data_IF_965360020214
#
_entry.id   IF_965360020214
#
_cell.length_a   1.000
_cell.length_b   1.000
_cell.length_c   1.000
_cell.angle_alpha   90.00
_cell.angle_beta   90.00
_cell.angle_gamma   90.00
#
_symmetry.space_group_name_H-M   'P 1'
#
loop_
_entity.id
_entity.type
_entity.pdbx_description
1 polymer ?
#
# COMPACT_ATOMS: atom_id res chain seq x y z
N UNK A 1 -30.71 31.60 16.29
CA UNK A 1 -29.95 31.81 14.78
C UNK A 1 -28.29 31.36 14.95
N UNK A 2 -28.09 30.26 14.73
CA UNK A 2 -27.13 29.63 14.83
C UNK A 2 -25.74 29.49 13.89
N UNK A 3 -24.84 30.41 13.08
CA UNK A 3 -23.83 30.18 12.50
C UNK A 3 -23.58 29.66 11.58
N UNK A 4 -23.87 29.90 10.26
CA UNK A 4 -24.29 29.50 9.31
C UNK A 4 -23.40 29.42 8.13
N UNK A 5 -21.77 29.78 8.50
CA UNK A 5 -20.61 30.18 7.51
C UNK A 5 -19.84 28.88 7.40
N UNK A 6 -19.44 28.29 8.63
CA UNK A 6 -18.66 27.11 8.33
C UNK A 6 -18.62 25.92 8.74
N UNK A 7 -20.32 25.52 9.55
CA UNK A 7 -20.98 24.45 9.73
C UNK A 7 -21.96 23.74 8.59
N UNK A 8 -21.85 24.37 7.42
CA UNK A 8 -22.92 24.20 6.55
C UNK A 8 -22.32 23.17 5.27
N UNK A 9 -20.99 23.10 5.29
CA UNK A 9 -20.37 22.54 4.38
C UNK A 9 -19.58 20.87 5.27
N UNK A 10 -19.61 21.15 6.50
CA UNK A 10 -19.07 20.13 6.94
C UNK A 10 -20.65 19.26 7.32
N UNK A 11 -21.56 19.92 7.69
CA UNK A 11 -23.09 18.88 7.46
C UNK A 11 -23.36 18.51 6.04
N UNK A 12 -23.03 19.20 5.24
CA UNK A 12 -23.50 18.61 3.58
C UNK A 12 -22.39 17.44 3.43
N UNK A 13 -21.39 17.33 3.90
CA UNK A 13 -20.41 16.51 3.85
C UNK A 13 -20.77 15.13 4.67
N UNK A 14 -21.12 15.31 5.82
CA UNK A 14 -21.65 14.37 6.43
C UNK A 14 -22.98 13.80 6.08
N UNK A 15 -23.87 14.46 5.68
CA UNK A 15 -25.08 14.17 4.78
C UNK A 15 -24.82 13.07 3.86
N UNK A 16 -24.16 13.71 3.02
CA UNK A 16 -23.47 12.76 1.57
C UNK A 16 -23.03 11.53 1.75
N UNK A 17 -22.08 11.62 2.91
CA UNK A 17 -21.51 10.11 3.34
C UNK A 17 -22.28 9.71 4.37
N UNK A 18 -23.58 10.03 4.50
CA UNK A 18 -24.50 8.88 5.25
C UNK A 18 -25.32 8.65 3.88
N UNK A 19 -25.62 9.09 3.42
CA UNK A 19 -26.71 8.77 2.27
C UNK A 19 -25.41 7.81 0.67
N UNK A 20 -24.48 7.61 1.12
CA UNK A 20 -23.23 6.48 0.42
C UNK A 20 -23.70 5.59 0.85
N UNK A 21 -23.57 5.26 2.22
CA UNK A 21 -23.92 4.13 3.08
C UNK A 21 -25.56 3.31 2.47
N UNK A 22 -26.17 3.65 2.13
CA UNK A 22 -27.36 3.60 1.87
C UNK A 22 -27.74 2.81 -0.22
N UNK A 23 -26.78 2.75 -0.55
CA UNK A 23 -26.11 2.15 -1.93
C UNK A 23 -25.75 0.95 -1.66
N UNK A 24 -26.10 -0.06 -2.42
CA UNK A 24 -26.07 -1.28 -2.66
C UNK A 24 -24.41 -1.53 -2.89
N UNK A 25 -23.75 -2.02 -1.94
CA UNK A 25 -22.29 -2.46 -2.26
C UNK A 25 -22.14 -3.74 -3.48
N UNK A 26 -20.91 -3.59 -4.13
CA UNK A 26 -20.67 -4.69 -4.90
C UNK A 26 -20.19 -5.72 -4.02
N UNK A 27 -20.76 -6.90 -5.03
CA UNK A 27 -20.30 -8.63 -4.47
C UNK A 27 -19.60 -9.19 -5.10
N UNK A 28 -19.21 -10.23 -5.05
CA UNK A 28 -18.21 -11.81 -5.91
C UNK A 28 -17.06 -10.87 -6.43
N UNK A 29 -16.53 -11.31 -7.77
CA UNK A 29 -15.18 -11.06 -8.44
C UNK A 29 -15.01 -9.30 -8.62
N UNK A 30 -16.11 -9.08 -8.74
CA UNK A 30 -16.67 -7.71 -8.70
C UNK A 30 -15.63 -6.66 -7.76
N UNK A 31 -15.95 -7.20 -6.75
CA UNK A 31 -15.76 -6.57 -5.02
C UNK A 31 -14.50 -6.75 -5.11
N UNK A 32 -13.94 -7.73 -5.65
CA UNK A 32 -11.75 -8.68 -5.62
C UNK A 32 -11.33 -7.25 -6.33
N UNK A 33 -12.02 -6.88 -7.66
CA UNK A 33 -11.67 -5.69 -8.52
C UNK A 33 -11.13 -4.45 -7.96
N UNK A 34 -12.68 -3.95 -7.43
CA UNK A 34 -13.05 -2.93 -6.72
C UNK A 34 -11.72 -2.61 -5.84
N UNK A 35 -11.22 -3.82 -4.79
CA UNK A 35 -10.37 -3.75 -3.57
C UNK A 35 -8.78 -3.53 -4.67
N UNK A 36 -8.55 -4.44 -5.23
CA UNK A 36 -7.41 -4.73 -6.00
C UNK A 36 -6.52 -3.23 -6.73
N UNK A 37 -7.92 -2.52 -7.24
CA UNK A 37 -7.99 -1.15 -7.93
C UNK A 37 -8.06 -0.22 -6.84
N UNK A 38 -7.74 -0.18 -5.32
CA UNK A 38 -8.24 0.49 -4.43
C UNK A 38 -8.93 1.98 -4.66
N UNK A 39 -10.26 0.96 -5.47
CA UNK A 39 -11.45 2.22 -5.31
C UNK A 39 -12.27 2.43 -4.51
N UNK A 40 -13.00 3.66 -4.32
CA UNK A 40 -13.72 4.18 -3.04
C UNK A 40 -15.00 3.27 -3.46
N UNK A 41 -15.19 2.28 -2.02
CA UNK A 41 -16.57 1.33 -2.42
C UNK A 41 -17.87 2.31 -2.52
N UNK A 42 -19.09 1.49 -3.18
CA UNK A 42 -20.31 1.86 -3.13
C UNK A 42 -20.43 1.36 -1.83
N UNK A 43 -21.72 2.09 -1.04
CA UNK A 43 -22.11 1.42 0.33
C UNK A 43 -21.16 1.74 1.42
N UNK A 44 -20.26 2.80 0.93
CA UNK A 44 -19.07 2.29 2.20
C UNK A 44 -19.55 2.59 3.75
N UNK A 45 -18.74 1.65 4.29
CA UNK A 45 -19.48 1.83 6.17
C UNK A 45 -19.07 3.45 6.36
N UNK A 46 -19.84 4.14 7.60
CA UNK A 46 -18.86 5.13 8.54
C UNK A 46 -18.10 4.91 9.41
N UNK A 47 -17.06 4.84 9.74
CA UNK A 47 -15.90 4.95 10.21
C UNK A 47 -15.86 5.84 11.65
N UNK A 48 -15.63 4.52 12.59
CA UNK A 48 -15.00 5.96 13.65
C UNK A 48 -13.84 7.05 13.14
N UNK A 49 -13.41 8.29 13.50
CA UNK A 49 -12.57 9.14 13.22
C UNK A 49 -11.15 9.37 14.07
N UNK A 50 -11.89 8.47 15.40
CA UNK A 50 -11.06 9.01 16.95
C UNK A 50 -11.25 7.93 17.42
N UNK A 51 -9.83 7.25 18.36
CA UNK A 51 -10.21 6.27 19.29
C UNK A 51 -10.72 6.39 20.64
N UNK A 52 -11.39 6.03 20.96
CA UNK A 52 -12.66 6.33 21.93
C UNK A 52 -13.31 5.12 22.38
N UNK A 53 -14.23 6.02 23.58
CA UNK A 53 -15.67 4.85 24.04
C UNK A 53 -16.87 5.55 23.07
N UNK A 54 -17.90 4.78 22.81
CA UNK A 54 -18.89 5.24 22.07
C UNK A 54 -19.59 5.45 23.50
N UNK A 55 -19.96 7.06 23.38
CA UNK A 55 -20.82 7.64 24.68
C UNK A 55 -22.61 7.67 24.75
N UNK A 56 -22.95 7.62 23.31
CA UNK A 56 -24.02 8.42 22.71
C UNK A 56 -24.67 7.45 22.00
N UNK A 57 -25.44 6.58 21.77
CA UNK A 57 -25.84 6.41 20.31
C UNK A 57 -27.89 7.10 20.30
N UNK A 58 -27.46 8.09 19.67
CA UNK A 58 -29.21 8.72 19.70
C UNK A 58 -30.06 8.77 18.24
N UNK A 59 -30.84 8.10 18.75
CA UNK A 59 -31.82 7.60 17.35
C UNK A 59 -32.86 8.89 17.26
N UNK A 60 -32.64 10.14 18.19
CA UNK A 60 -33.34 11.01 17.87
C UNK A 60 -33.87 12.12 16.78
N UNK A 61 -34.44 12.40 15.85
CA UNK A 61 -33.92 12.66 14.29
C UNK A 61 -33.11 11.70 13.44
N UNK A 62 -31.88 12.49 12.98
CA UNK A 62 -31.06 11.77 12.25
C UNK A 62 -30.40 11.24 13.33
N UNK A 63 -30.21 9.46 13.42
CA UNK A 63 -29.49 9.14 13.73
C UNK A 63 -27.94 8.96 14.14
N UNK A 64 -27.28 9.39 15.39
CA UNK A 64 -26.03 10.21 15.70
C UNK A 64 -25.16 9.02 16.64
N UNK A 65 -23.91 8.28 15.80
CA UNK A 65 -23.58 8.10 17.43
C UNK A 65 -22.25 9.32 17.60
N UNK A 66 -22.01 9.31 19.15
CA UNK A 66 -21.08 9.82 19.87
C UNK A 66 -19.99 8.90 20.28
N UNK A 67 -18.83 9.39 20.39
CA UNK A 67 -17.25 9.25 20.59
C UNK A 67 -16.79 10.14 21.60
N UNK A 68 -16.51 9.50 22.55
CA UNK A 68 -15.81 10.72 23.38
C UNK A 68 -14.00 9.76 23.77
N UNK A 69 -13.59 10.62 22.73
CA UNK A 69 -12.13 10.54 22.67
C UNK A 69 -11.17 11.46 24.01
N UNK A 70 -10.28 10.75 24.56
CA UNK A 70 -9.16 11.75 25.84
C UNK A 70 -8.15 12.36 25.09
N UNK A 71 -8.08 13.70 25.33
CA UNK A 71 -6.42 14.29 24.50
C UNK A 71 -5.92 14.73 25.61
N UNK A 72 -4.43 15.30 25.72
CA UNK A 72 -3.65 15.81 26.29
C UNK A 72 -4.10 17.06 26.10
N UNK A 73 -3.96 18.54 26.45
CA UNK A 73 -4.05 19.86 26.39
C UNK A 73 -2.84 20.34 26.02
N UNK A 74 -1.76 19.84 25.90
CA UNK A 74 -0.30 19.86 25.28
C UNK A 74 -0.29 19.48 23.67
N UNK A 75 -1.28 18.61 23.03
CA UNK A 75 -1.47 18.64 21.50
C UNK A 75 -2.82 19.54 20.99
N UNK A 76 -2.00 20.16 20.69
CA UNK A 76 -2.37 21.70 20.08
C UNK A 76 -3.57 21.63 18.93
N UNK A 77 -2.98 20.33 17.83
CA UNK A 77 -3.32 19.98 16.85
C UNK A 77 -4.58 19.40 16.69
N UNK A 78 -4.83 18.40 17.59
CA UNK A 78 -5.72 17.27 17.52
C UNK A 78 -6.64 17.64 18.30
N UNK A 79 -6.65 19.13 19.31
CA UNK A 79 -7.82 19.16 19.64
C UNK A 79 -8.34 20.68 19.13
N UNK A 80 -8.04 21.39 18.33
CA UNK A 80 -8.25 22.47 17.69
C UNK A 80 -9.83 22.67 17.16
N UNK A 81 -10.50 23.79 17.68
CA UNK A 81 -11.92 23.64 16.91
C UNK A 81 -12.73 22.42 17.45
N UNK A 82 -12.36 21.32 18.78
CA UNK A 82 -13.05 20.54 18.56
C UNK A 82 -14.02 20.69 19.98
N UNK A 83 -14.98 19.56 20.57
CA UNK A 83 -16.05 19.97 21.43
C UNK A 83 -15.80 19.60 22.44
N UNK A 84 -16.19 19.87 23.56
CA UNK A 84 -16.20 19.56 24.67
C UNK A 84 -16.71 18.44 25.57
N UNK A 85 -16.65 17.00 25.79
CA UNK A 85 -17.41 16.44 26.31
C UNK A 85 -17.84 16.02 27.54
N UNK A 86 -17.32 16.91 28.65
CA UNK A 86 -18.04 16.97 29.57
C UNK A 86 -17.80 18.59 30.37
N UNK A 87 -18.22 19.08 31.51
CA UNK A 87 -17.77 20.35 32.07
C UNK A 87 -17.12 19.88 32.89
N UNK A 88 -15.77 20.91 32.35
CA UNK A 88 -14.23 20.93 33.32
C UNK A 88 -15.02 21.94 34.59
N UNK A 89 -14.13 21.22 35.87
CA UNK A 89 -14.43 22.29 36.87
C UNK A 89 -12.75 22.37 37.78
N UNK A 90 -12.75 23.29 38.02
CA UNK A 90 -11.31 23.96 38.98
C UNK A 90 -11.53 23.16 40.24
N UNK A 91 -10.18 22.96 40.31
CA UNK A 91 -9.84 22.34 41.44
C UNK A 91 -10.73 22.96 43.23
N UNK A 92 -11.40 23.91 43.12
CA UNK A 92 -11.80 24.16 44.44
C UNK A 92 -13.58 24.16 44.03
N UNK A 93 -14.24 23.29 42.71
CA UNK A 93 -15.77 23.46 42.67
C UNK A 93 -16.77 24.70 42.81
N UNK A 94 -16.16 25.85 43.49
CA UNK A 94 -17.07 26.67 43.77
C UNK A 94 -17.27 27.98 43.02
N UNK A 95 -16.42 27.87 41.90
CA UNK A 95 -16.67 28.79 40.61
C UNK A 95 -17.04 28.33 39.78
N UNK A 96 -17.51 27.67 39.41
CA UNK A 96 -18.78 26.85 38.51
C UNK A 96 -17.51 26.25 37.26
N UNK A 97 -18.08 26.21 36.06
CA UNK A 97 -17.40 25.30 34.83
C UNK A 97 -16.37 26.18 34.19
N UNK A 98 -14.85 25.65 34.65
CA UNK A 98 -14.09 26.25 33.30
C UNK A 98 -14.58 26.45 31.96
N UNK A 99 -15.07 25.67 31.35
CA UNK A 99 -15.37 24.91 30.15
C UNK A 99 -16.99 24.06 30.24
N UNK A 100 -17.86 24.64 29.52
CA UNK A 100 -18.70 23.72 29.71
C UNK A 100 -19.16 22.53 28.27
N UNK A 101 -19.48 21.31 28.46
CA UNK A 101 -20.01 20.58 27.74
C UNK A 101 -20.25 21.18 26.24
N UNK A 102 -19.87 20.83 25.19
CA UNK A 102 -19.79 21.38 23.73
C UNK A 102 -19.75 22.53 23.42
N UNK A 103 -18.60 23.48 24.39
CA UNK A 103 -17.69 24.57 24.77
C UNK A 103 -16.76 24.03 23.12
N UNK A 104 -16.38 24.83 22.24
CA UNK A 104 -15.21 24.31 21.60
C UNK A 104 -14.06 25.24 21.57
N UNK A 105 -12.63 24.24 21.57
CA UNK A 105 -11.47 24.32 22.09
C UNK A 105 -11.39 25.26 20.89
N UNK A 106 -11.53 26.51 21.94
CA UNK A 106 -10.39 27.84 20.58
C UNK A 106 -9.26 28.05 21.37
N UNK A 107 -8.41 28.86 21.34
CA UNK A 107 -7.29 29.97 21.91
C UNK A 107 -7.43 29.87 23.35
N UNK A 108 -8.93 30.73 23.49
CA UNK A 108 -9.36 31.64 24.53
C UNK A 108 -9.63 30.20 25.87
N UNK A 109 -10.53 29.32 25.18
CA UNK A 109 -10.62 28.40 26.08
C UNK A 109 -9.44 27.13 26.89
N UNK A 110 -8.70 26.71 25.67
CA UNK A 110 -7.32 26.02 25.93
C UNK A 110 -6.09 26.97 26.66
N UNK A 111 -6.28 28.49 26.98
CA UNK A 111 -5.48 29.19 27.79
C UNK A 111 -6.27 28.78 29.54
N UNK A 112 -7.67 28.90 29.49
CA UNK A 112 -7.82 29.05 30.55
C UNK A 112 -7.68 27.50 31.29
N UNK A 113 -7.89 26.41 30.16
CA UNK A 113 -7.78 25.05 30.98
C UNK A 113 -6.15 24.71 31.17
N UNK A 114 -5.35 25.66 30.84
CA UNK A 114 -3.88 25.82 31.09
C UNK A 114 -3.39 26.30 32.44
N UNK A 115 -4.41 27.83 32.73
CA UNK A 115 -4.34 28.06 34.06
C UNK A 115 -5.06 27.61 35.23
N UNK A 116 -5.64 27.06 34.64
CA UNK A 116 -6.39 25.67 35.75
C UNK A 116 -5.60 24.14 35.73
N UNK A 117 -4.20 24.12 35.27
CA UNK A 117 -3.32 22.83 35.50
C UNK A 117 -4.34 21.45 35.28
N UNK A 118 -5.36 21.47 34.18
CA UNK A 118 -6.14 20.40 33.53
C UNK A 118 -5.41 19.61 33.18
N UNK A 119 -4.91 18.81 32.76
CA UNK A 119 -4.08 18.15 32.26
C UNK A 119 -4.37 17.33 30.68
N UNK A 120 -5.43 16.36 30.77
CA UNK A 120 -6.44 15.98 30.04
C UNK A 120 -8.03 16.03 29.75
N UNK A 121 -8.70 16.11 28.42
CA UNK A 121 -10.10 16.73 27.94
C UNK A 121 -10.63 15.56 27.16
N UNK A 122 -11.60 15.77 27.76
CA UNK A 122 -12.65 14.42 26.66
C UNK A 122 -13.03 15.24 25.56
N UNK A 123 -13.12 14.79 24.34
CA UNK A 123 -13.52 15.18 23.26
C UNK A 123 -14.69 14.52 22.87
N UNK A 124 -15.94 15.30 22.67
CA UNK A 124 -17.21 15.02 21.71
C UNK A 124 -17.01 15.00 20.40
N UNK A 125 -16.86 13.84 19.45
CA UNK A 125 -17.31 13.36 18.04
C UNK A 125 -18.06 12.85 17.73
N UNK A 126 -18.98 13.73 16.96
CA UNK A 126 -20.46 13.32 16.62
C UNK A 126 -20.36 12.67 15.26
N UNK A 127 -20.79 11.52 14.63
CA UNK A 127 -20.81 10.90 13.18
C UNK A 127 -22.15 10.37 12.73
N UNK A 128 -22.89 11.30 11.82
CA UNK A 128 -24.06 11.35 11.54
C UNK A 128 -24.44 9.75 10.50
N UNK A 129 -25.06 8.75 11.17
CA UNK A 129 -25.33 7.61 10.73
C UNK A 129 -26.56 7.41 9.93
N UNK A 130 -26.85 6.85 8.91
CA UNK A 130 -28.01 6.61 8.52
C UNK A 130 -29.08 6.01 9.61
N UNK A 131 -30.12 6.29 9.16
CA UNK A 131 -31.50 5.45 10.29
C UNK A 131 -32.01 3.98 9.84
N UNK A 132 -31.61 3.97 8.78
CA UNK A 132 -31.80 2.32 8.19
C UNK A 132 -30.67 1.77 8.03
N UNK A 133 -30.38 0.69 9.00
CA UNK A 133 -28.88 -0.24 9.02
C UNK A 133 -28.49 -0.67 10.10
N UNK A 134 -27.59 -1.71 10.27
CA UNK A 134 -27.77 -1.63 11.78
C UNK A 134 -26.29 -1.29 12.11
N UNK A 135 -26.19 -1.08 13.10
CA UNK A 135 -25.04 -0.11 14.02
C UNK A 135 -24.13 -1.47 14.20
N UNK A 136 -22.61 -0.84 13.90
CA UNK A 136 -21.93 -2.73 14.88
C UNK A 136 -21.35 -2.44 16.05
N UNK A 137 -21.72 -0.74 16.82
CA UNK A 137 -21.41 -0.54 17.63
C UNK A 137 -22.50 -0.30 18.46
N UNK A 138 -22.25 -0.98 19.84
CA UNK A 138 -23.19 -0.28 21.11
C UNK A 138 -22.87 0.95 22.30
N UNK A 139 -23.23 1.50 22.99
CA UNK A 139 -22.75 2.69 24.02
C UNK A 139 -21.88 1.51 25.06
N UNK A 140 -20.81 2.27 25.50
CA UNK A 140 -19.54 1.65 26.16
C UNK A 140 -18.62 1.24 25.78
N UNK A 141 -19.10 0.86 24.19
CA UNK A 141 -18.18 -0.05 23.39
C UNK A 141 -16.73 0.79 22.92
N UNK A 142 -15.58 0.18 22.80
CA UNK A 142 -14.00 0.88 22.48
C UNK A 142 -14.05 0.73 21.03
N UNK A 143 -13.92 1.95 20.86
CA UNK A 143 -13.28 1.71 19.15
C UNK A 143 -12.25 2.50 18.88
N UNK A 144 -11.58 1.72 17.75
CA UNK A 144 -10.01 2.42 17.76
C UNK A 144 -10.56 3.70 15.81
N UNK A 145 -9.71 4.70 15.96
CA UNK A 145 -9.81 5.46 14.48
C UNK A 145 -9.74 4.42 13.09
N UNK A 146 -10.67 4.48 12.19
CA UNK A 146 -10.97 3.16 11.10
C UNK A 146 -12.07 2.18 11.45
N UNK A 147 -12.73 2.12 12.47
CA UNK A 147 -13.37 1.04 12.90
C UNK A 147 -14.66 0.99 12.49
N UNK A 148 -15.41 -0.17 11.75
CA UNK A 148 -16.56 0.57 10.90
C UNK A 148 -18.09 0.92 12.01
N UNK A 149 -18.65 1.84 11.88
CA UNK A 149 -19.47 2.16 12.98
C UNK A 149 -20.75 1.58 12.51
N UNK A 150 -21.04 1.36 11.45
CA UNK A 150 -22.26 1.33 10.47
C UNK A 150 -21.85 -0.55 9.61
N UNK A 151 -23.01 -1.03 9.27
CA UNK A 151 -22.47 -2.01 7.96
C UNK A 151 -21.92 -1.50 6.95
N UNK A 152 -21.01 -2.40 5.99
CA UNK A 152 -20.77 -2.04 4.66
C UNK A 152 -19.15 -2.15 4.67
N UNK A 153 -19.41 -2.01 3.07
CA UNK A 153 -17.46 -1.83 3.26
C UNK A 153 -16.43 -0.23 3.58
N UNK A 154 -14.90 -0.89 3.83
CA UNK A 154 -14.57 0.20 4.44
C UNK A 154 -13.78 0.55 3.06
N UNK A 155 -13.41 2.27 3.22
CA UNK A 155 -12.59 2.80 2.56
C UNK A 155 -11.53 2.87 2.90
N UNK A 156 -11.24 1.89 2.17
CA UNK A 156 -8.97 1.96 2.06
C UNK A 156 -8.15 2.88 2.09
N UNK A 157 -8.43 4.35 1.39
CA UNK A 157 -7.96 5.29 1.26
C UNK A 157 -7.58 6.17 3.14
N UNK A 158 -8.77 6.26 3.41
CA UNK A 158 -9.32 6.65 5.08
C UNK A 158 -8.84 5.57 5.83
N UNK A 159 -8.90 4.48 5.91
CA UNK A 159 -8.58 3.81 6.67
C UNK A 159 -6.84 3.97 7.03
N UNK A 160 -6.10 4.12 5.20
CA UNK A 160 -4.59 4.60 5.35
C UNK A 160 -4.32 5.50 6.19
N UNK A 161 -5.17 6.98 6.11
CA UNK A 161 -5.07 7.76 6.51
C UNK A 161 -4.93 7.74 8.65
N UNK A 162 -5.99 6.60 8.92
CA UNK A 162 -5.97 6.37 10.14
C UNK A 162 -5.27 5.63 10.67
N UNK A 163 -5.28 4.49 10.27
CA UNK A 163 -4.45 2.96 10.65
C UNK A 163 -3.17 2.96 10.33
N UNK A 164 -2.66 3.57 9.37
CA UNK A 164 -1.47 3.64 8.58
C UNK A 164 -1.81 2.31 7.35
N UNK A 165 -0.54 1.66 7.08
CA UNK A 165 0.12 0.51 6.17
C UNK A 165 -0.79 -0.56 6.67
N UNK A 166 -0.19 -0.93 8.42
CA UNK A 166 -0.45 -2.46 8.16
C UNK A 166 -2.07 -2.55 8.53
N UNK A 167 -2.86 -1.57 9.26
CA UNK A 167 -4.54 -1.53 8.88
C UNK A 167 -4.98 -1.91 7.90
N UNK A 168 -4.44 -1.24 6.84
CA UNK A 168 -4.85 -1.48 5.34
C UNK A 168 -4.62 -2.63 4.93
N UNK A 169 -3.39 -3.40 5.40
CA UNK A 169 -2.99 -4.69 4.82
C UNK A 169 -3.78 -5.84 5.51
N UNK A 170 -4.10 -5.64 6.77
CA UNK A 170 -4.88 -6.51 7.73
C UNK A 170 -6.33 -6.56 7.01
N UNK A 171 -6.54 -5.05 6.46
CA UNK A 171 -8.21 -5.32 5.93
C UNK A 171 -8.32 -5.78 4.55
N UNK A 172 -7.58 -5.52 3.78
CA UNK A 172 -7.36 -5.70 2.52
C UNK A 172 -7.34 -7.34 2.28
N UNK A 173 -6.54 -7.76 3.15
CA UNK A 173 -6.20 -9.48 3.19
C UNK A 173 -7.61 -9.87 3.29
N UNK A 174 -7.77 -9.52 5.00
CA UNK A 174 -9.39 -10.03 5.44
C UNK A 174 -10.47 -9.86 4.77
N UNK A 175 -10.33 -8.71 3.47
CA UNK A 175 -12.00 -8.48 2.73
C UNK A 175 -11.60 -9.53 1.90
N UNK A 176 -10.39 -9.49 1.18
CA UNK A 176 -10.29 -10.73 -0.44
C UNK A 176 -10.51 -11.93 0.10
N UNK A 177 -10.02 -12.27 1.40
CA UNK A 177 -10.27 -13.98 1.87
C UNK A 177 -11.81 -14.09 2.20
N UNK A 178 -12.10 -12.78 2.75
CA UNK A 178 -13.26 -13.36 2.87
C UNK A 178 -14.75 -13.38 1.56
N UNK A 179 -14.32 -12.84 0.74
CA UNK A 179 -14.99 -12.84 -0.67
C UNK A 179 -14.81 -14.41 -1.60
N UNK A 180 -13.41 -14.69 -1.32
CA UNK A 180 -12.85 -16.33 -1.84
C UNK A 180 -13.35 -16.97 -1.30
N UNK A 181 -13.54 -17.08 0.02
CA UNK A 181 -13.65 -18.34 1.31
C UNK A 181 -14.98 -18.20 1.00
N UNK A 182 -16.28 -17.09 1.00
CA UNK A 182 -17.53 -17.33 1.50
C UNK A 182 -18.19 -17.35 0.17
N UNK A 183 -17.77 -16.77 -0.57
CA UNK A 183 -18.77 -16.98 -1.90
C UNK A 183 -18.21 -17.82 -2.87
N UNK A 184 -17.31 -18.15 -2.81
CA UNK A 184 -16.59 -18.92 -3.85
C UNK A 184 -15.98 -20.30 -3.54
N UNK A 185 -15.61 -20.52 -2.07
CA UNK A 185 -15.21 -21.37 -1.51
C UNK A 185 -13.37 -21.66 -2.15
N UNK A 186 -13.17 -20.63 -2.24
CA UNK A 186 -11.49 -21.23 -2.99
C UNK A 186 -10.78 -20.31 -1.77
N UNK A 187 -10.08 -21.37 -1.28
CA UNK A 187 -8.38 -21.44 -0.26
C UNK A 187 -7.65 -21.19 -0.99
N UNK A 188 -7.10 -19.86 -1.00
CA UNK A 188 -5.84 -19.21 -1.90
C UNK A 188 -5.04 -19.03 0.11
N UNK A 189 -3.99 -18.75 -0.41
CA UNK A 189 -2.72 -19.11 0.67
C UNK A 189 -2.26 -17.35 0.96
N UNK A 190 -2.33 -16.61 1.95
CA UNK A 190 -2.47 -15.57 2.24
C UNK A 190 -1.10 -14.69 1.59
N UNK A 191 0.05 -15.39 1.61
CA UNK A 191 1.17 -14.66 1.22
C UNK A 191 0.88 -14.67 -0.42
N UNK A 192 0.08 -14.79 -1.11
CA UNK A 192 -0.25 -14.62 -2.43
C UNK A 192 -1.08 -13.19 -2.57
N UNK A 193 -2.04 -13.08 -1.50
CA UNK A 193 -2.56 -12.03 -1.58
C UNK A 193 -1.59 -10.68 -1.27
N UNK A 194 -1.12 -11.12 0.47
CA UNK A 194 -0.25 -10.12 0.33
C UNK A 194 0.97 -9.84 -0.31
N UNK A 195 1.74 -10.28 -1.12
CA UNK A 195 2.73 -10.06 -2.28
C UNK A 195 1.89 -8.78 -3.17
N UNK A 196 0.77 -8.80 -3.37
CA UNK A 196 -0.14 -8.02 -4.29
C UNK A 196 -0.60 -7.00 -3.49
N UNK A 197 -0.69 -6.52 -2.36
CA UNK A 197 -1.12 -6.02 -1.63
C UNK A 197 0.33 -5.16 -0.92
N UNK A 198 1.65 -5.39 -0.85
CA UNK A 198 2.88 -5.05 -1.00
C UNK A 198 2.88 -4.08 -2.17
N UNK A 199 2.99 -4.80 -3.28
CA UNK A 199 3.15 -3.90 -4.53
C UNK A 199 2.07 -2.60 -4.59
N UNK A 200 0.90 -3.01 -4.28
CA UNK A 200 0.04 -1.69 -3.89
C UNK A 200 0.60 0.00 -3.07
N UNK A 201 1.07 -0.92 -2.41
CA UNK A 201 1.76 0.19 -1.23
C UNK A 201 2.98 0.54 -1.03
N UNK A 202 3.35 0.03 -2.39
CA UNK A 202 4.88 0.46 -2.57
C UNK A 202 5.56 1.64 -2.33
N UNK A 203 4.44 2.37 -2.87
CA UNK A 203 4.57 4.35 -3.34
C UNK A 203 4.61 5.37 -2.16
N UNK A 204 5.41 5.78 -1.70
CA UNK A 204 5.03 7.22 -1.02
C UNK A 204 4.62 8.91 -1.70
N UNK A 205 4.12 9.07 -1.52
CA UNK A 205 3.98 11.39 -2.03
C UNK A 205 4.60 11.94 -1.36
N UNK A 206 5.80 12.33 -2.00
CA UNK A 206 6.18 13.31 -1.57
C UNK A 206 5.81 14.89 -0.80
N UNK A 207 5.61 15.26 0.52
CA UNK A 207 5.00 16.43 1.06
C UNK A 207 5.93 17.53 1.07
N UNK A 208 6.76 17.38 1.70
CA UNK A 208 8.12 18.51 1.84
C UNK A 208 9.38 17.30 1.55
N UNK A 209 9.72 18.42 0.54
CA UNK A 209 11.49 18.03 0.22
C UNK A 209 12.42 17.78 1.35
N UNK A 210 12.76 18.93 1.91
CA UNK A 210 13.50 18.87 2.99
C UNK A 210 14.79 19.36 1.85
N UNK A 211 15.81 18.84 2.33
CA UNK A 211 17.34 18.91 1.35
C UNK A 211 17.82 17.57 0.53
N UNK A 212 16.55 16.46 0.21
CA UNK A 212 16.42 15.91 -0.40
C UNK A 212 16.73 16.22 -2.02
N UNK A 213 16.51 15.07 -3.02
CA UNK A 213 16.63 15.37 -4.60
C UNK A 213 14.76 15.53 -5.03
N UNK A 214 14.11 14.99 -3.91
CA UNK A 214 12.57 14.92 -4.31
C UNK A 214 11.94 15.79 -4.34
N UNK A 215 10.86 16.11 -5.31
CA UNK A 215 9.92 17.12 -5.76
C UNK A 215 8.48 17.33 -4.80
N UNK A 216 8.14 17.84 -4.03
CA UNK A 216 6.59 18.01 -3.47
C UNK A 216 6.02 17.51 -4.57
N UNK A 217 5.00 16.51 -4.00
CA UNK A 217 4.21 15.95 -5.17
C UNK A 217 4.54 14.74 -5.61
N UNK A 218 5.50 14.27 -6.08
CA UNK A 218 6.38 13.34 -6.71
C UNK A 218 6.02 11.76 -5.81
N UNK A 219 5.91 10.88 -6.64
CA UNK A 219 5.30 8.91 -6.60
C UNK A 219 7.18 8.55 -6.30
N UNK A 220 7.46 8.50 -4.67
CA UNK A 220 8.61 7.49 -4.99
C UNK A 220 8.17 6.18 -4.42
N UNK A 221 9.56 5.16 -5.24
CA UNK A 221 9.33 4.20 -3.52
C UNK A 221 9.96 4.30 -2.81
N UNK A 222 9.25 3.66 -1.58
CA UNK A 222 9.23 3.64 -0.35
C UNK A 222 10.68 3.53 0.34
N UNK A 223 10.97 2.37 -0.32
CA UNK A 223 12.75 2.15 0.51
C UNK A 223 13.80 3.20 -0.02
N UNK A 224 13.10 3.95 -1.37
CA UNK A 224 14.53 4.85 -1.88
C UNK A 224 14.80 6.22 -1.14
N UNK A 225 12.84 6.53 -0.79
CA UNK A 225 12.73 7.29 -0.08
C UNK A 225 13.46 7.40 1.45
N UNK A 226 13.29 6.47 1.91
CA UNK A 226 13.90 6.25 3.40
C UNK A 226 15.32 5.95 3.18
N UNK A 227 15.91 5.06 1.78
CA UNK A 227 17.29 5.38 1.81
C UNK A 227 18.39 7.14 1.30
N UNK A 228 16.86 7.55 1.05
CA UNK A 228 17.47 9.18 1.05
C UNK A 228 17.63 9.96 2.01
N UNK A 229 16.59 9.79 2.66
CA UNK A 229 16.50 10.52 3.76
C UNK A 229 17.97 9.95 4.85
N UNK A 230 17.46 9.05 5.05
CA UNK A 230 18.83 8.62 5.97
C UNK A 230 20.35 9.28 5.29
N UNK A 231 20.51 8.71 4.18
CA UNK A 231 21.76 9.94 3.62
C UNK A 231 22.19 11.58 4.10
N UNK A 232 20.75 12.01 3.51
CA UNK A 232 20.89 13.33 4.13
C UNK A 232 20.59 13.87 5.50
N UNK A 233 19.85 13.06 6.31
CA UNK A 233 20.64 12.89 7.77
C UNK A 233 21.52 12.90 8.07
N UNK A 234 22.53 11.75 7.61
CA UNK A 234 23.78 11.91 7.71
C UNK A 234 24.99 12.97 7.15
N UNK A 235 23.80 13.54 6.67
CA UNK A 235 25.00 14.67 5.78
C UNK A 235 24.50 15.62 6.61
N UNK A 236 23.43 16.12 7.88
CA UNK A 236 22.90 17.08 8.33
C UNK A 236 22.08 17.96 7.72
N UNK A 237 21.46 17.78 6.89
CA UNK A 237 20.54 18.07 6.27
C UNK A 237 19.40 18.28 6.87
N UNK A 238 17.53 18.36 6.20
CA UNK A 238 16.51 18.45 6.50
C UNK A 238 16.39 17.11 5.53
N UNK A 239 15.43 16.44 6.24
CA UNK A 239 14.58 15.39 6.00
C UNK A 239 13.51 15.81 5.10
N UNK A 240 13.05 14.56 4.04
CA UNK A 240 11.81 14.99 3.30
C UNK A 240 10.55 14.48 4.14
N UNK A 241 9.61 14.74 3.93
CA UNK A 241 8.16 13.76 4.72
C UNK A 241 7.59 13.64 3.30
N UNK A 242 6.81 12.71 4.04
CA UNK A 242 5.83 11.82 2.97
C UNK A 242 4.79 11.33 3.07
N UNK A 243 3.48 10.87 2.51
CA UNK A 243 2.61 10.22 3.01
C UNK A 243 2.31 9.06 2.19
N UNK A 244 2.08 8.08 3.12
CA UNK A 244 1.62 6.65 1.98
C UNK A 244 0.86 7.14 1.06
N UNK A 245 1.05 5.93 0.16
CA UNK A 245 -0.63 5.76 -1.07
C UNK A 245 -0.87 4.99 -1.02
N UNK A 246 -2.15 4.61 -1.41
CA UNK A 246 -2.34 3.16 -1.88
C UNK A 246 -3.04 3.27 -3.58
N UNK A 247 -2.04 2.52 -4.20
CA UNK A 247 -2.35 2.66 -5.48
C UNK A 247 -2.96 0.76 -5.68
N UNK A 248 -3.88 1.34 -6.79
CA UNK A 248 -4.20 0.28 -7.39
C UNK A 248 -3.30 -0.15 -8.22
N UNK A 249 -3.93 -1.70 -8.28
CA UNK A 249 -2.69 -2.62 -9.25
C UNK A 249 -2.80 -2.05 -10.68
N UNK A 250 -3.48 -1.73 -11.50
CA UNK A 250 -3.32 -0.56 -12.44
C UNK A 250 -2.06 0.26 -12.37
N UNK A 251 -2.32 1.21 -11.29
CA UNK A 251 -1.58 2.48 -11.43
C UNK A 251 -0.31 2.28 -10.55
N UNK A 252 0.08 0.97 -9.59
CA UNK A 252 1.01 0.52 -9.02
C UNK A 252 1.75 -0.21 -10.43
N UNK A 253 1.32 -0.71 -11.89
CA UNK A 253 1.58 -0.99 -12.63
C UNK A 253 2.84 -0.07 -13.77
N UNK A 254 1.79 1.04 -13.68
CA UNK A 254 2.26 2.18 -14.20
C UNK A 254 3.24 3.46 -13.64
N UNK A 255 3.26 3.02 -12.63
CA UNK A 255 4.25 3.82 -11.67
C UNK A 255 5.43 3.05 -11.58
N UNK A 256 5.71 2.25 -12.59
CA UNK A 256 7.25 0.89 -11.74
C UNK A 256 8.73 1.87 -12.32
N UNK A 257 9.32 1.79 -12.00
CA UNK A 257 10.69 2.22 -12.16
C UNK A 257 11.01 2.23 -13.49
N UNK A 258 10.94 1.30 -14.50
CA UNK A 258 11.43 0.63 -15.95
C UNK A 258 9.77 0.87 -16.67
N UNK A 259 10.42 2.00 -17.49
CA UNK A 259 9.81 2.39 -18.33
C UNK A 259 9.32 1.60 -19.30
N UNK A 260 9.99 0.88 -19.85
CA UNK A 260 9.48 -0.36 -20.71
C UNK A 260 8.74 -1.59 -20.34
N UNK A 261 8.53 -1.64 -18.66
CA UNK A 261 7.76 -2.60 -18.44
C UNK A 261 6.28 -1.58 -18.30
N UNK A 262 6.40 -0.69 -18.29
CA UNK A 262 5.19 0.73 -17.85
C UNK A 262 4.30 -0.03 -18.97
N UNK A 263 5.39 0.88 -20.15
CA UNK A 263 4.73 0.99 -21.94
C UNK A 263 3.95 -0.27 -22.19
N UNK A 264 4.79 -1.69 -21.84
CA UNK A 264 4.40 -3.24 -22.10
C UNK A 264 2.85 -3.11 -21.53
N UNK A 265 2.67 -2.30 -20.69
CA UNK A 265 1.27 -2.59 -19.84
C UNK A 265 0.14 -2.02 -20.11
N UNK A 266 0.15 -0.08 -20.28
CA UNK A 266 -0.65 0.65 -20.98
C UNK A 266 -0.41 1.43 -21.64
N UNK A 267 -0.97 2.50 -21.75
CA UNK A 267 -0.53 3.93 -22.24
C UNK A 267 0.71 4.26 -22.90
N UNK A 268 1.08 3.70 -23.49
CA UNK A 268 2.45 3.40 -24.28
C UNK A 268 2.94 4.78 -24.98
N UNK A 269 2.00 5.35 -25.19
CA UNK A 269 3.00 6.70 -26.29
C UNK A 269 2.84 7.88 -25.07
N UNK A 270 2.03 7.88 -24.30
CA UNK A 270 2.39 8.84 -22.73
C UNK A 270 3.27 8.16 -22.10
N UNK A 271 3.67 7.23 -21.60
CA UNK A 271 5.04 6.50 -20.66
C UNK A 271 6.25 6.85 -21.67
N UNK A 272 6.82 6.01 -23.05
CA UNK A 272 7.58 6.85 -23.59
C UNK A 272 7.74 7.81 -23.66
N UNK A 273 6.86 9.29 -24.06
CA UNK A 273 6.60 10.63 -23.84
C UNK A 273 7.24 11.11 -22.62
N UNK A 274 6.95 10.79 -21.73
CA UNK A 274 7.16 11.31 -20.37
C UNK A 274 8.69 10.58 -20.20
N UNK A 275 9.03 9.42 -20.55
CA UNK A 275 11.12 8.82 -20.44
C UNK A 275 11.39 9.69 -21.47
N UNK A 276 11.14 9.79 -22.78
CA UNK A 276 12.21 10.78 -23.39
C UNK A 276 12.06 12.53 -23.21
N UNK A 277 11.06 12.64 -22.28
CA UNK A 277 11.74 14.28 -22.01
C UNK A 277 12.39 14.23 -20.39
N UNK A 278 12.39 13.18 -20.10
CA UNK A 278 12.67 13.36 -18.56
C UNK A 278 14.61 12.58 -18.84
N UNK A 279 14.26 11.68 -20.08
CA UNK A 279 15.85 11.38 -20.73
C UNK A 279 16.03 10.50 -19.57
N UNK A 280 15.28 9.42 -19.38
CA UNK A 280 15.18 8.13 -18.12
C UNK A 280 15.83 7.05 -18.69
N UNK A 281 16.13 6.36 -17.82
CA UNK A 281 17.03 5.22 -17.85
C UNK A 281 16.68 3.86 -17.01
N UNK A 282 16.72 3.01 -18.30
CA UNK A 282 15.79 1.76 -17.63
C UNK A 282 16.72 0.73 -16.88
N UNK A 283 16.82 0.71 -15.36
CA UNK A 283 17.73 -0.35 -14.53
C UNK A 283 18.04 -1.64 -15.32
N UNK A 284 16.42 -2.16 -16.30
CA UNK A 284 16.77 -3.81 -16.24
C UNK A 284 16.40 -4.80 -14.86
N UNK A 285 16.42 -3.86 -13.86
CA UNK A 285 16.01 -5.08 -12.89
C UNK A 285 14.82 -6.34 -12.58
N UNK A 286 13.87 -5.80 -13.69
CA UNK A 286 12.45 -6.61 -13.83
C UNK A 286 12.47 -7.57 -14.62
N UNK A 287 11.64 -8.59 -14.61
CA UNK A 287 11.19 -9.41 -15.92
C UNK A 287 10.87 -9.21 -16.85
N UNK A 288 10.16 -8.13 -17.25
CA UNK A 288 9.82 -7.89 -18.50
C UNK A 288 10.37 -7.10 -19.78
N UNK A 289 11.31 -6.21 -19.07
CA UNK A 289 12.59 -5.41 -19.57
C UNK A 289 13.41 -6.47 -20.43
N UNK A 290 13.59 -7.64 -19.64
CA UNK A 290 15.07 -8.63 -19.82
C UNK A 290 14.20 -9.62 -20.81
N UNK A 291 12.80 -9.81 -20.92
CA UNK A 291 12.16 -10.57 -21.88
C UNK A 291 12.11 -9.51 -23.07
N UNK A 292 11.70 -8.23 -23.01
CA UNK A 292 11.46 -7.53 -24.53
C UNK A 292 12.97 -7.45 -24.96
N UNK A 293 14.08 -7.21 -24.17
CA UNK A 293 14.91 -7.08 -25.25
C UNK A 293 16.07 -8.45 -25.34
N UNK A 294 15.70 -9.50 -25.02
CA UNK A 294 15.91 -10.95 -25.23
C UNK A 294 17.16 -11.56 -24.11
N UNK A 295 17.32 -10.85 -23.04
CA UNK A 295 17.93 -11.28 -22.12
C UNK A 295 17.48 -12.04 -21.54
N UNK A 296 18.36 -13.29 -20.71
CA UNK A 296 18.15 -13.89 -19.48
C UNK A 296 17.62 -13.20 -18.14
N UNK A 297 16.48 -13.92 -18.06
CA UNK A 297 15.69 -12.77 -16.80
C UNK A 297 16.13 -13.08 -15.35
N UNK A 298 16.06 -12.00 -14.46
CA UNK A 298 16.70 -11.97 -12.90
C UNK A 298 15.69 -12.81 -11.97
N UNK A 299 15.55 -14.15 -13.10
CA UNK A 299 14.92 -15.25 -11.89
C UNK A 299 15.04 -16.92 -12.18
N UNK A 300 14.77 -17.64 -11.36
CA UNK A 300 15.59 -18.72 -11.79
C UNK A 300 16.56 -18.92 -11.68
N UNK A 301 17.00 -19.82 -13.20
CA UNK A 301 17.91 -20.05 -13.91
C UNK A 301 19.31 -18.91 -14.38
N UNK A 302 18.34 -17.72 -14.40
CA UNK A 302 19.15 -16.44 -14.72
C UNK A 302 19.21 -15.94 -13.85
N UNK A 303 19.55 -16.12 -12.54
CA UNK A 303 19.58 -15.15 -11.47
C UNK A 303 21.35 -15.08 -10.93
N UNK A 304 21.70 -16.26 -11.49
CA UNK A 304 23.48 -15.95 -10.97
C UNK A 304 24.33 -14.58 -11.96
N UNK A 305 23.40 -14.45 -13.36
CA UNK A 305 24.18 -13.59 -13.98
C UNK A 305 23.51 -12.34 -13.31
N UNK A 306 22.50 -12.00 -12.72
CA UNK A 306 21.92 -11.06 -12.17
C UNK A 306 22.60 -10.38 -10.59
N UNK A 307 22.73 -11.54 -9.85
CA UNK A 307 23.36 -11.33 -9.02
C UNK A 307 25.05 -10.87 -8.84
N UNK A 308 25.93 -11.54 -9.64
CA UNK A 308 27.14 -11.07 -9.79
C UNK A 308 27.59 -9.15 -10.16
N UNK A 309 26.41 -9.17 -11.39
CA UNK A 309 26.46 -7.87 -11.55
C UNK A 309 26.34 -6.61 -10.31
N UNK A 310 25.97 -6.81 -9.24
CA UNK A 310 26.29 -5.91 -8.43
C UNK A 310 27.26 -5.73 -7.57
N UNK A 311 28.34 -6.69 -7.91
CA UNK A 311 29.66 -6.40 -7.29
C UNK A 311 30.87 -6.94 -8.37
N UNK A 312 30.84 -6.22 -9.58
CA UNK A 312 32.14 -6.15 -10.07
C UNK A 312 32.45 -5.14 -11.31
N UNK A 313 33.66 -4.06 -10.66
CA UNK A 313 34.17 -3.29 -11.37
C UNK A 313 34.42 -3.76 -12.76
N UNK A 314 34.47 -2.67 -13.73
CA UNK A 314 34.32 -3.22 -15.00
C UNK A 314 35.34 -3.91 -15.69
N UNK A 315 36.20 -4.44 -14.99
CA UNK A 315 37.31 -5.49 -15.59
C UNK A 315 36.77 -7.07 -15.63
N UNK A 316 36.31 -7.05 -14.45
CA UNK A 316 36.10 -8.75 -14.40
C UNK A 316 35.33 -9.29 -15.02
N UNK A 317 34.06 -8.21 -16.01
CA UNK A 317 32.90 -8.57 -16.46
C UNK A 317 33.50 -9.03 -18.15
N UNK A 318 34.63 -8.67 -18.61
CA UNK A 318 34.99 -8.93 -19.81
C UNK A 318 36.31 -10.32 -19.88
N UNK A 319 36.72 -10.95 -18.42
CA UNK A 319 37.77 -11.89 -18.29
C UNK A 319 36.75 -12.97 -18.32
N UNK A 320 35.31 -12.39 -17.50
CA UNK A 320 34.62 -14.05 -17.04
C UNK A 320 33.64 -14.32 -18.66
N UNK A 321 33.89 -13.54 -19.46
CA UNK A 321 32.86 -13.61 -20.63
C UNK A 321 34.47 -14.66 -21.55
N UNK A 322 35.00 -14.13 -21.66
CA UNK A 322 36.51 -14.88 -21.45
C UNK A 322 36.44 -16.46 -21.03
N UNK A 323 36.63 -16.31 -20.82
CA UNK A 323 36.38 -18.02 -19.78
C UNK A 323 35.00 -18.04 -19.50
N UNK A 324 33.90 -17.88 -20.23
CA UNK A 324 33.01 -18.89 -19.68
C UNK A 324 32.97 -19.31 -21.59
N UNK A 325 33.40 -18.28 -22.40
CA UNK A 325 33.64 -18.45 -24.08
C UNK A 325 34.48 -19.98 -24.12
N UNK A 326 35.54 -20.03 -23.28
CA UNK A 326 36.75 -20.90 -23.51
C UNK A 326 35.72 -22.55 -22.68
N UNK A 327 35.54 -21.98 -21.79
CA UNK A 327 34.85 -23.54 -21.47
C UNK A 327 34.09 -24.08 -22.23
N UNK A 328 32.95 -23.11 -22.75
CA UNK A 328 31.78 -23.58 -23.49
C UNK A 328 32.59 -24.69 -24.77
N UNK A 329 33.60 -24.05 -24.83
CA UNK A 329 34.44 -24.26 -26.72
C UNK A 329 34.95 -25.97 -26.49
N UNK A 330 35.48 -25.65 -24.56
CA UNK A 330 36.17 -27.34 -24.90
C UNK A 330 34.77 -28.58 -24.27
N UNK A 331 33.80 -27.75 -23.93
CA UNK A 331 32.50 -28.94 -23.88
C UNK A 331 32.00 -29.45 -24.80
N UNK A 332 32.02 -28.04 -25.60
CA UNK A 332 31.11 -28.71 -27.14
C UNK A 332 32.46 -29.25 -27.59
N UNK A 333 33.80 -29.36 -28.04
CA UNK A 333 34.44 -30.13 -28.51
C UNK A 333 34.60 -31.24 -27.62
N UNK A 334 34.54 -31.52 -26.81
CA UNK A 334 34.55 -32.78 -25.80
C UNK A 334 33.62 -33.91 -26.37
N UNK A 335 32.14 -33.18 -26.02
CA UNK A 335 31.11 -34.15 -26.54
C UNK A 335 30.73 -34.24 -27.93
N UNK A 336 31.50 -33.17 -28.92
CA UNK A 336 31.24 -34.26 -30.32
C UNK A 336 32.51 -34.87 -30.91
N UNK A 337 33.64 -35.13 -30.09
CA UNK A 337 34.66 -35.78 -30.07
C UNK A 337 34.37 -36.99 -29.76
N UNK A 338 33.30 -37.23 -28.48
CA UNK A 338 33.02 -38.47 -27.75
C UNK A 338 31.84 -38.89 -29.05
N UNK A 339 30.90 -38.18 -29.34
CA UNK A 339 29.76 -38.56 -29.86
C UNK A 339 30.16 -39.02 -31.51
N UNK A 340 31.10 -38.54 -32.42
CA UNK A 340 31.39 -39.25 -33.03
C UNK A 340 32.97 -40.60 -33.14
N UNK A 341 33.42 -40.62 -31.77
CA UNK A 341 34.09 -41.96 -31.71
C UNK A 341 33.03 -42.77 -31.21
N UNK A 342 31.61 -42.92 -30.71
CA UNK A 342 30.67 -43.56 -30.49
C UNK A 342 29.86 -44.11 -32.07
N UNK A 343 30.11 -43.16 -32.89
CA UNK A 343 29.50 -43.28 -33.96
C UNK A 343 30.70 -44.36 -34.97
N UNK A 344 32.17 -43.95 -34.75
CA UNK A 344 32.80 -44.79 -35.33
C UNK A 344 32.54 -46.27 -34.65
N UNK A 345 32.86 -46.76 -33.30
CA UNK A 345 32.65 -47.63 -33.07
C UNK A 345 31.64 -48.49 -32.97
N UNK A 346 30.36 -47.98 -33.18
CA UNK A 346 29.38 -48.52 -34.34
C UNK A 346 28.96 -48.90 -35.19
N UNK A 347 29.58 -48.28 -36.30
CA UNK A 347 29.81 -48.40 -37.97
C UNK A 347 31.22 -49.71 -37.83
N UNK A 348 31.97 -49.81 -36.77
CA UNK A 348 32.76 -50.97 -36.90
C UNK A 348 31.88 -51.98 -36.50
N UNK A 349 31.32 -52.27 -35.11
CA UNK A 349 30.19 -53.15 -35.08
C UNK A 349 29.25 -53.90 -35.92
N UNK A 350 28.81 -52.93 -36.80
CA UNK A 350 27.67 -53.35 -37.95
C UNK A 350 28.53 -53.78 -38.84
N UNK A 351 30.09 -53.14 -39.37
CA UNK A 351 31.14 -54.29 -40.36
C UNK A 351 31.02 -55.65 -39.94
N UNK A 352 31.37 -56.09 -38.62
CA UNK A 352 32.12 -56.87 -37.94
C UNK A 352 30.91 -57.83 -37.70
N UNK A 353 29.33 -57.56 -37.56
CA UNK A 353 28.43 -58.26 -37.84
C UNK A 353 28.17 -58.47 -38.78
N UNK A 354 27.72 -58.37 -40.49
CA UNK A 354 28.28 -58.22 -41.36
C UNK A 354 29.40 -59.33 -42.14
N UNK A 355 30.39 -59.07 -41.54
CA UNK A 355 31.23 -60.23 -41.79
C UNK A 355 31.17 -61.75 -41.38
N UNK A 356 30.43 -61.37 -40.14
CA UNK A 356 30.27 -62.98 -39.19
C UNK A 356 28.94 -63.76 -40.60
N UNK A 357 27.91 -62.84 -40.85
CA UNK A 357 26.97 -63.64 -41.22
C UNK A 357 26.58 -63.84 -42.88
N UNK A 358 28.27 -63.46 -42.95
CA UNK A 358 28.40 -64.07 -44.57
C UNK A 358 29.25 -65.64 -44.91
N UNK A 359 29.48 -66.09 -43.39
CA UNK A 359 30.26 -67.68 -43.05
C UNK A 359 29.14 -68.29 -43.00
N UNK A 360 28.12 -68.17 -42.88
CA UNK A 360 26.99 -69.45 -42.89
C UNK A 360 26.24 -70.10 -43.72
N UNK A 361 26.89 -69.72 -45.05
CA UNK A 361 25.60 -69.72 -45.86
C UNK A 361 27.13 -71.06 -47.22
N UNK A 362 27.35 -71.90 -46.68
CA UNK A 362 27.25 -73.30 -47.58
C UNK A 362 26.99 -74.55 -46.96
#
# INVERSE_FOLDING_TARGET
>A
SLDMAGGGRMRRKAIKDMLKVLETSVRGLLRIEELFEARTPKGQAITADVDGVVAEVSQRGMRTVVIHSEHPITDTDAIRGERLAEDIFGPDKADGPIAKEGEKLLKKTRERLRKYNVETVKIRTEHLVPYRGELLVSQGMEVRAGDPLTTGPVDPEKLLAMQGREGVQDYLLREIQRVYRDEHGIAINDKHIETIIRRMLLKVKVIDHGDTRFLPGELVDRFDFIAENERVQELGGEQASAEPVLLGITQASLATDSFLSAASFQRTTRVLTEAACENKRDPLYGLKENVIIGRLIPAGSGMPVHRDREVGFAGDVLDDIAARGARTKSDETETMEKLLGDFDAAARREEAQAETEGEGGE
#
